data_IF_567105832596
#
_entry.id   IF_567105832596
#
_cell.length_a   1.000
_cell.length_b   1.000
_cell.length_c   1.000
_cell.angle_alpha   90.00
_cell.angle_beta   90.00
_cell.angle_gamma   90.00
#
_symmetry.space_group_name_H-M   'P 1'
#
loop_
_entity.id
_entity.type
_entity.pdbx_description
1 polymer ?
#
# COMPACT_ATOMS: atom_id res chain seq x y z
N UNK A 1 -31.56 -12.25 -25.66
CA UNK A 1 -32.51 -12.98 -25.04
C UNK A 1 -33.61 -13.73 -25.63
N UNK A 2 -33.94 -13.23 -27.07
CA UNK A 2 -34.97 -14.01 -27.84
C UNK A 2 -34.11 -15.74 -27.88
N UNK A 3 -32.71 -15.77 -28.50
CA UNK A 3 -31.98 -16.76 -28.78
C UNK A 3 -32.38 -17.82 -27.85
N UNK A 4 -31.35 -17.08 -26.51
CA UNK A 4 -31.39 -18.27 -25.19
C UNK A 4 -33.22 -18.99 -24.78
N UNK A 5 -34.29 -18.08 -24.82
CA UNK A 5 -34.73 -18.43 -24.81
C UNK A 5 -35.95 -19.70 -25.12
N UNK A 6 -35.54 -19.53 -26.86
CA UNK A 6 -35.82 -20.36 -27.74
C UNK A 6 -35.13 -21.82 -27.58
N UNK A 7 -33.57 -21.55 -27.12
CA UNK A 7 -32.82 -22.67 -26.80
C UNK A 7 -33.23 -23.03 -25.67
N UNK A 8 -33.64 -22.23 -24.77
CA UNK A 8 -34.54 -23.44 -23.47
C UNK A 8 -35.82 -24.24 -23.90
N UNK A 9 -36.38 -23.20 -24.77
CA UNK A 9 -37.74 -24.14 -24.49
C UNK A 9 -37.64 -24.97 -25.12
N UNK A 10 -36.23 -25.23 -26.23
CA UNK A 10 -36.24 -26.17 -27.11
C UNK A 10 -35.66 -27.50 -26.61
N UNK A 11 -34.68 -27.29 -25.71
CA UNK A 11 -34.16 -28.23 -24.50
C UNK A 11 -34.79 -28.53 -23.32
N UNK A 12 -35.97 -27.85 -22.77
CA UNK A 12 -37.52 -28.58 -21.96
C UNK A 12 -37.76 -29.33 -22.69
N UNK A 13 -38.55 -29.17 -23.94
CA UNK A 13 -39.21 -30.05 -24.73
C UNK A 13 -38.31 -31.63 -24.74
N UNK A 14 -36.81 -31.29 -25.60
CA UNK A 14 -36.73 -32.67 -25.89
C UNK A 14 -36.39 -33.63 -24.67
N UNK A 15 -36.05 -32.70 -23.08
CA UNK A 15 -36.00 -33.35 -22.07
C UNK A 15 -37.45 -34.45 -21.88
N UNK A 16 -38.56 -33.36 -22.06
CA UNK A 16 -39.96 -34.35 -21.77
C UNK A 16 -39.97 -35.22 -22.67
N UNK A 17 -39.94 -35.41 -23.92
CA UNK A 17 -39.65 -36.17 -25.13
C UNK A 17 -38.51 -37.30 -24.59
N UNK A 18 -37.72 -36.95 -23.64
CA UNK A 18 -36.33 -38.33 -23.46
C UNK A 18 -37.08 -38.74 -22.67
N UNK A 19 -38.07 -38.45 -21.50
CA UNK A 19 -38.74 -39.10 -20.80
C UNK A 19 -39.90 -39.83 -21.03
N UNK A 20 -40.49 -39.81 -22.35
CA UNK A 20 -41.43 -40.37 -23.03
C UNK A 20 -40.65 -41.13 -23.58
N UNK A 21 -39.18 -41.60 -23.76
CA UNK A 21 -38.16 -42.59 -24.54
C UNK A 21 -38.66 -42.07 -26.39
N UNK A 22 -39.16 -40.96 -26.61
CA UNK A 22 -39.56 -40.47 -27.86
C UNK A 22 -38.61 -39.76 -28.89
N UNK A 23 -37.45 -39.75 -27.78
CA UNK A 23 -36.06 -39.09 -28.52
C UNK A 23 -34.77 -39.45 -27.82
N UNK A 24 -34.00 -39.53 -28.74
CA UNK A 24 -32.47 -40.54 -28.68
C UNK A 24 -31.47 -39.17 -27.11
N UNK A 25 -30.58 -40.27 -26.16
CA UNK A 25 -30.16 -38.97 -25.50
C UNK A 25 -28.53 -37.91 -26.39
N UNK A 26 -29.05 -38.80 -27.53
CA UNK A 26 -28.03 -37.66 -28.87
C UNK A 26 -29.12 -36.47 -28.44
N UNK A 27 -30.14 -36.48 -29.08
CA UNK A 27 -30.80 -35.20 -29.05
C UNK A 27 -30.96 -34.46 -28.01
N UNK A 28 -31.11 -34.90 -26.99
CA UNK A 28 -31.10 -34.10 -25.50
C UNK A 28 -29.91 -33.77 -25.42
N UNK A 29 -28.58 -33.96 -25.64
CA UNK A 29 -27.18 -33.76 -25.36
C UNK A 29 -27.17 -32.33 -26.34
N UNK A 30 -27.53 -32.33 -27.20
CA UNK A 30 -27.50 -31.45 -28.70
C UNK A 30 -28.35 -30.53 -28.22
N UNK A 31 -29.21 -30.24 -27.69
CA UNK A 31 -30.05 -29.44 -27.01
C UNK A 31 -29.95 -28.71 -26.04
N UNK A 32 -29.25 -29.41 -25.12
CA UNK A 32 -28.27 -28.86 -23.99
C UNK A 32 -27.28 -28.09 -23.95
N UNK A 33 -26.45 -28.77 -25.18
CA UNK A 33 -25.57 -27.66 -25.94
C UNK A 33 -25.76 -26.51 -26.65
N UNK A 34 -26.84 -26.53 -27.21
CA UNK A 34 -26.78 -25.26 -27.71
C UNK A 34 -27.36 -24.36 -26.98
N UNK A 35 -28.40 -24.43 -25.50
CA UNK A 35 -28.69 -24.16 -24.76
C UNK A 35 -27.58 -23.28 -23.93
N UNK A 36 -26.52 -24.44 -23.59
CA UNK A 36 -25.30 -23.59 -22.83
C UNK A 36 -24.33 -22.42 -23.96
N UNK A 37 -24.31 -23.04 -25.28
CA UNK A 37 -23.86 -21.71 -26.31
C UNK A 37 -24.55 -20.63 -26.07
N UNK A 38 -25.80 -20.52 -25.83
CA UNK A 38 -26.42 -19.31 -26.00
C UNK A 38 -26.56 -18.86 -24.37
N UNK A 39 -26.42 -19.52 -23.56
CA UNK A 39 -26.15 -18.57 -22.51
C UNK A 39 -24.97 -18.09 -21.66
N UNK A 40 -23.88 -18.55 -22.46
CA UNK A 40 -22.39 -18.32 -22.55
C UNK A 40 -22.93 -17.05 -23.35
N UNK A 41 -23.34 -16.99 -24.56
CA UNK A 41 -23.17 -15.74 -25.80
C UNK A 41 -23.97 -14.42 -24.91
N UNK A 42 -24.95 -14.96 -24.51
CA UNK A 42 -26.07 -13.92 -23.29
C UNK A 42 -24.61 -13.01 -21.87
N UNK A 43 -24.12 -14.03 -21.51
CA UNK A 43 -23.18 -13.81 -21.12
C UNK A 43 -22.53 -12.95 -21.26
N UNK A 44 -21.50 -13.27 -22.35
CA UNK A 44 -20.63 -12.55 -23.19
C UNK A 44 -21.00 -10.99 -23.40
N UNK A 45 -21.90 -10.94 -24.14
CA UNK A 45 -22.57 -9.42 -24.47
C UNK A 45 -23.25 -8.90 -22.77
N UNK A 46 -23.57 -9.40 -22.16
CA UNK A 46 -23.68 -8.41 -20.57
C UNK A 46 -22.66 -8.09 -20.29
N UNK A 47 -21.20 -8.64 -20.53
CA UNK A 47 -20.53 -8.23 -19.87
C UNK A 47 -19.80 -7.00 -20.69
N UNK A 48 -19.78 -7.22 -22.05
CA UNK A 48 -19.98 -5.67 -22.69
C UNK A 48 -20.57 -4.80 -22.37
N UNK A 49 -21.79 -5.03 -22.03
CA UNK A 49 -22.65 -3.91 -21.43
C UNK A 49 -22.11 -3.83 -20.50
N UNK A 50 -21.32 -4.25 -19.59
CA UNK A 50 -21.27 -3.65 -17.90
C UNK A 50 -20.09 -2.76 -18.46
N UNK A 51 -19.72 -2.70 -19.81
CA UNK A 51 -18.16 -1.51 -19.76
C UNK A 51 -18.54 -0.33 -20.16
N UNK A 52 -19.82 -0.56 -20.32
CA UNK A 52 -20.40 1.01 -20.90
C UNK A 52 -20.90 1.90 -19.71
N UNK A 53 -20.77 1.20 -18.65
CA UNK A 53 -21.32 1.92 -17.29
C UNK A 53 -19.92 1.82 -16.36
N UNK A 54 -19.21 2.80 -15.95
CA UNK A 54 -17.72 3.07 -15.10
C UNK A 54 -18.57 3.08 -13.74
N UNK A 55 -18.45 2.48 -12.45
CA UNK A 55 -18.85 2.64 -11.20
C UNK A 55 -17.86 2.78 -10.43
N UNK A 56 -17.81 3.81 -9.91
CA UNK A 56 -16.58 4.20 -8.30
C UNK A 56 -16.97 2.86 -7.98
N UNK A 57 -15.42 2.36 -7.55
CA UNK A 57 -15.59 0.96 -6.75
C UNK A 57 -15.70 1.22 -5.10
N UNK A 58 -15.51 2.27 -4.55
CA UNK A 58 -15.70 2.71 -3.46
C UNK A 58 -15.93 4.29 -3.01
N UNK A 59 -16.15 4.41 -1.75
CA UNK A 59 -16.65 6.01 -1.51
C UNK A 59 -15.67 6.52 -1.44
N UNK A 60 -15.64 7.83 -2.24
CA UNK A 60 -14.28 8.87 -2.27
C UNK A 60 -14.43 10.07 -2.94
N UNK A 61 -13.43 10.94 -3.18
CA UNK A 61 -13.56 12.40 -3.83
C UNK A 61 -12.59 11.94 -5.20
N UNK A 62 -13.51 12.64 -6.75
CA UNK A 62 -12.41 12.32 -7.62
C UNK A 62 -11.31 13.14 -7.45
N UNK A 63 -9.92 13.32 -7.47
CA UNK A 63 -8.91 14.08 -7.36
C UNK A 63 -8.78 14.64 -8.65
N UNK A 64 -8.53 13.68 -10.19
CA UNK A 64 -8.38 14.10 -11.47
C UNK A 64 -9.25 13.43 -12.15
N UNK A 65 -10.00 14.72 -13.66
CA UNK A 65 -10.34 13.86 -14.63
C UNK A 65 -9.55 13.98 -15.37
N UNK A 66 -9.33 12.56 -16.13
CA UNK A 66 -8.18 12.59 -17.61
C UNK A 66 -8.91 12.71 -18.74
N UNK A 67 -10.35 12.95 -18.58
CA UNK A 67 -11.30 12.42 -20.19
C UNK A 67 -12.17 13.48 -20.24
N UNK A 68 -12.14 14.51 -21.10
CA UNK A 68 -13.82 15.20 -21.64
C UNK A 68 -15.07 14.89 -22.03
N UNK A 69 -16.15 15.36 -21.51
CA UNK A 69 -17.41 14.54 -22.63
C UNK A 69 -17.02 14.82 -23.88
N UNK A 70 -17.44 14.01 -24.72
CA UNK A 70 -17.18 13.34 -26.22
C UNK A 70 -16.13 12.62 -26.86
N UNK A 71 -15.12 12.76 -25.82
CA UNK A 71 -14.23 11.48 -26.22
C UNK A 71 -14.18 10.30 -26.20
N UNK A 72 -12.98 9.82 -27.00
CA UNK A 72 -13.31 8.65 -26.78
C UNK A 72 -12.56 7.61 -25.89
N UNK A 73 -13.34 6.78 -24.96
CA UNK A 73 -12.47 5.93 -24.15
C UNK A 73 -12.34 4.61 -24.70
N UNK A 74 -11.20 4.33 -24.32
CA UNK A 74 -10.38 3.14 -25.09
C UNK A 74 -10.10 2.08 -23.88
N UNK A 75 -10.95 0.52 -23.55
CA UNK A 75 -10.03 -0.12 -22.87
C UNK A 75 -8.27 0.08 -22.00
N UNK A 76 -8.35 -0.01 -21.44
CA UNK A 76 -7.09 0.88 -19.95
C UNK A 76 -6.56 1.65 -19.94
N UNK A 77 -7.85 2.79 -20.63
CA UNK A 77 -7.12 4.60 -20.61
C UNK A 77 -8.00 4.85 -19.20
N UNK A 78 -6.84 5.15 -18.13
CA UNK A 78 -7.58 5.56 -17.06
C UNK A 78 -8.16 7.20 -17.48
N UNK A 79 -9.41 7.25 -16.68
CA UNK A 79 -10.45 7.85 -16.84
C UNK A 79 -10.91 9.18 -15.98
N UNK A 80 -10.48 8.34 -14.72
CA UNK A 80 -10.76 9.48 -13.51
C UNK A 80 -9.91 8.77 -12.47
N UNK A 81 -9.31 9.57 -11.38
CA UNK A 81 -8.49 9.29 -10.35
C UNK A 81 -9.34 9.39 -9.00
N UNK A 82 -9.44 8.57 -8.58
CA UNK A 82 -10.24 8.52 -7.04
C UNK A 82 -9.19 8.18 -5.76
N UNK A 83 -9.56 9.58 -4.62
CA UNK A 83 -8.97 8.95 -2.92
C UNK A 83 -9.87 8.72 -2.20
N UNK A 84 -9.66 7.80 -1.56
CA UNK A 84 -10.15 8.07 -0.17
C UNK A 84 -9.73 8.96 1.12
N UNK A 85 -10.04 10.07 1.00
CA UNK A 85 -9.66 10.56 2.62
C UNK A 85 -9.85 10.50 4.30
N UNK A 86 -10.50 9.51 3.40
CA UNK A 86 -10.70 8.76 5.31
C UNK A 86 -9.63 7.74 5.38
N UNK A 87 -9.00 7.30 4.49
CA UNK A 87 -7.84 6.25 4.67
C UNK A 87 -6.59 6.78 4.42
N UNK A 88 -5.94 7.39 4.95
CA UNK A 88 -4.71 7.93 4.81
C UNK A 88 -3.32 7.01 5.30
N UNK A 89 -2.69 7.09 4.27
CA UNK A 89 -1.41 6.48 5.01
C UNK A 89 0.10 7.13 4.45
N UNK A 90 0.98 7.00 5.34
CA UNK A 90 2.35 7.01 5.43
C UNK A 90 2.93 6.12 4.70
N UNK A 91 3.54 6.09 3.32
CA UNK A 91 4.70 5.56 3.37
C UNK A 91 6.28 6.25 3.70
N UNK A 92 7.06 5.36 4.59
CA UNK A 92 8.38 5.71 5.02
C UNK A 92 9.42 4.99 4.55
N UNK A 93 10.58 5.32 3.97
CA UNK A 93 11.95 4.77 4.22
C UNK A 93 12.56 4.90 5.43
N UNK A 94 13.36 3.55 5.53
CA UNK A 94 13.59 3.36 6.93
C UNK A 94 14.87 2.56 6.59
N UNK A 95 16.14 2.51 6.68
CA UNK A 95 17.36 2.42 6.96
C UNK A 95 17.25 0.69 7.14
N UNK A 96 18.17 -0.36 6.27
CA UNK A 96 18.22 -1.54 6.78
C UNK A 96 18.47 -1.84 8.39
N UNK A 97 19.35 -1.41 9.13
CA UNK A 97 19.82 -0.95 10.48
C UNK A 97 18.52 -1.52 11.35
N UNK A 98 17.22 -0.25 11.10
CA UNK A 98 16.37 0.38 11.61
C UNK A 98 14.87 -0.78 11.48
N UNK A 99 14.82 -0.95 10.34
CA UNK A 99 13.98 -2.09 10.17
C UNK A 99 13.16 -3.11 11.45
N UNK A 100 14.82 -3.38 11.76
CA UNK A 100 14.77 -4.65 12.77
C UNK A 100 13.59 -4.52 14.03
N UNK A 101 13.74 -2.86 14.48
CA UNK A 101 12.96 -2.32 15.67
C UNK A 101 11.64 -2.32 15.42
N UNK A 102 10.97 -2.28 13.85
CA UNK A 102 10.10 -1.95 13.23
C UNK A 102 9.07 -3.92 13.08
N UNK A 103 7.73 -3.71 13.84
CA UNK A 103 7.00 -4.56 13.70
C UNK A 103 5.57 -4.32 12.79
N UNK A 104 4.87 -5.17 12.37
CA UNK A 104 3.48 -4.75 12.26
C UNK A 104 2.78 -4.84 12.82
N UNK A 105 1.82 -4.11 12.95
CA UNK A 105 1.27 -3.34 14.35
C UNK A 105 1.52 -2.60 15.01
N UNK A 106 2.64 -2.55 15.11
CA UNK A 106 3.24 -1.36 16.37
C UNK A 106 2.84 0.10 15.68
N UNK A 107 2.63 0.39 17.05
CA UNK A 107 2.46 2.26 16.74
C UNK A 107 3.56 3.28 16.86
N UNK A 108 3.64 3.96 15.94
CA UNK A 108 4.87 4.75 15.97
C UNK A 108 4.40 6.49 15.80
N UNK A 109 4.87 7.08 16.47
CA UNK A 109 4.85 8.62 16.46
C UNK A 109 5.27 8.99 14.86
N UNK A 110 4.30 9.77 14.26
CA UNK A 110 4.36 10.63 12.66
C UNK A 110 4.44 11.86 12.93
N UNK A 111 4.69 12.71 12.51
CA UNK A 111 5.01 13.97 12.53
C UNK A 111 4.69 14.64 10.75
N UNK A 112 3.50 15.47 10.52
CA UNK A 112 3.38 15.89 9.11
C UNK A 112 3.49 17.14 9.54
N UNK A 113 4.57 17.66 8.75
CA UNK A 113 4.83 18.99 8.73
C UNK A 113 3.87 19.98 8.69
N UNK A 114 3.01 20.22 7.90
CA UNK A 114 1.87 20.86 7.07
C UNK A 114 0.81 20.99 8.56
N UNK A 115 0.99 20.29 9.51
CA UNK A 115 -0.09 20.03 10.82
C UNK A 115 0.29 20.30 12.30
N UNK A 116 2.08 20.78 11.84
CA UNK A 116 2.81 20.95 13.07
C UNK A 116 3.40 20.24 13.90
N UNK A 117 3.97 20.50 15.09
CA UNK A 117 4.88 19.49 16.01
C UNK A 117 4.27 18.15 16.46
N UNK A 118 2.64 18.06 16.83
CA UNK A 118 1.60 17.01 17.42
C UNK A 118 2.29 15.79 16.87
N UNK A 119 2.85 14.73 17.30
CA UNK A 119 2.88 13.80 16.52
C UNK A 119 1.43 12.63 16.51
N UNK A 120 1.08 12.42 15.57
CA UNK A 120 0.07 11.22 15.43
C UNK A 120 0.72 9.99 15.44
N UNK A 121 -0.57 9.10 15.75
CA UNK A 121 -0.16 7.85 16.22
C UNK A 121 -0.57 7.30 15.14
N UNK A 122 0.61 6.29 14.40
CA UNK A 122 0.44 5.59 13.08
C UNK A 122 0.56 4.41 13.17
N UNK A 123 0.02 2.95 13.28
CA UNK A 123 0.14 1.82 12.79
C UNK A 123 0.32 1.66 12.04
N UNK A 124 1.98 0.51 11.90
CA UNK A 124 2.61 -0.18 10.98
C UNK A 124 1.72 -0.70 10.36
N UNK A 125 1.00 -0.83 8.69
CA UNK A 125 0.22 -2.31 8.64
C UNK A 125 0.95 -2.76 7.52
N UNK A 126 2.47 -2.33 6.71
CA UNK A 126 3.13 -3.69 5.93
C UNK A 126 4.85 -2.86 6.06
N UNK A 127 5.42 -3.83 5.97
CA UNK A 127 7.00 -3.90 5.75
C UNK A 127 7.34 -4.25 4.29
N UNK A 128 7.57 -3.78 3.56
CA UNK A 128 7.75 -4.41 1.78
C UNK A 128 8.62 -5.22 2.00
N UNK A 129 9.17 -6.91 1.73
CA UNK A 129 9.94 -7.55 1.84
C UNK A 129 11.51 -7.37 1.10
N UNK A 130 11.09 -6.94 0.07
CA UNK A 130 12.33 -5.97 -1.04
C UNK A 130 12.88 -4.44 -0.55
N UNK A 131 14.06 -4.61 0.18
CA UNK A 131 14.42 -3.03 0.09
C UNK A 131 15.26 -3.05 -1.31
N UNK A 132 15.64 -1.70 -1.10
CA UNK A 132 16.44 -1.00 -2.26
C UNK A 132 18.00 -1.17 -2.22
N UNK A 133 18.29 -2.17 -2.85
CA UNK A 133 19.70 -2.50 -2.91
C UNK A 133 20.75 -1.15 -2.79
N UNK A 134 20.32 -0.29 -3.96
CA UNK A 134 20.99 1.38 -3.80
C UNK A 134 21.22 1.57 -2.91
N UNK A 135 20.26 1.90 -1.65
CA UNK A 135 19.89 2.75 -0.78
C UNK A 135 19.94 2.39 0.54
N UNK A 136 19.75 0.81 0.82
CA UNK A 136 19.98 0.02 1.78
C UNK A 136 19.05 0.23 2.42
N UNK A 137 17.47 0.57 1.94
CA UNK A 137 17.09 1.21 3.02
C UNK A 137 14.96 -0.32 2.87
N UNK A 138 14.13 0.00 3.14
CA UNK A 138 13.23 -0.89 3.09
C UNK A 138 12.32 0.41 3.01
N UNK A 139 10.83 0.23 2.82
CA UNK A 139 9.45 0.94 2.42
C UNK A 139 8.64 0.60 3.52
N UNK A 140 8.06 0.96 4.50
CA UNK A 140 7.17 0.71 5.20
C UNK A 140 5.75 1.60 5.04
N UNK A 141 4.88 0.60 5.35
CA UNK A 141 3.38 1.65 5.27
C UNK A 141 2.70 2.09 6.61
N UNK A 142 2.53 2.92 7.10
CA UNK A 142 1.95 3.39 8.53
C UNK A 142 0.35 3.60 8.15
N UNK A 143 -0.40 3.54 8.29
CA UNK A 143 -2.27 3.98 8.77
C UNK A 143 -2.45 4.82 9.21
N UNK A 144 -2.73 5.86 9.10
CA UNK A 144 -2.52 7.46 9.83
C UNK A 144 -4.58 7.07 10.35
N UNK A 145 -4.38 7.80 11.89
CA UNK A 145 -5.98 8.15 12.07
C UNK A 145 -5.98 9.54 11.34
N UNK A 146 -7.29 9.53 10.86
CA UNK A 146 -8.44 10.49 10.82
C UNK A 146 -7.78 11.44 12.03
N UNK A 147 -6.79 12.59 10.83
CA UNK A 147 -7.11 14.13 11.67
C UNK A 147 -7.68 15.20 10.76
N UNK A 148 -7.91 16.40 11.01
CA UNK A 148 -8.63 17.19 10.49
C UNK A 148 -7.40 18.12 9.94
N UNK A 149 -7.39 18.27 8.68
CA UNK A 149 -6.31 19.11 7.69
C UNK A 149 -5.77 18.09 7.06
N UNK A 150 -5.19 16.88 7.20
CA UNK A 150 -4.42 15.99 6.97
C UNK A 150 -5.33 15.48 5.37
N UNK A 151 -3.80 15.69 4.27
CA UNK A 151 -4.84 15.91 3.09
C UNK A 151 -3.07 14.38 2.45
N UNK A 152 -3.67 13.68 1.07
CA UNK A 152 -2.78 13.07 0.48
C UNK A 152 -1.86 13.77 -0.42
N UNK A 153 -0.66 13.64 -0.22
CA UNK A 153 0.84 14.68 -1.05
C UNK A 153 1.53 15.31 0.54
N UNK A 154 1.05 14.96 1.49
CA UNK A 154 1.85 16.23 2.36
C UNK A 154 2.76 15.13 2.97
N UNK A 155 3.96 15.83 3.15
CA UNK A 155 4.87 15.39 3.34
C UNK A 155 5.12 14.98 5.20
N UNK A 156 5.54 13.35 5.41
CA UNK A 156 5.25 13.04 7.65
C UNK A 156 6.92 12.39 7.36
N UNK A 157 6.90 12.67 8.76
CA UNK A 157 8.53 12.11 9.41
C UNK A 157 8.07 11.10 10.57
N UNK A 158 8.46 9.82 9.96
CA UNK A 158 8.51 8.85 11.20
C UNK A 158 9.60 8.76 12.63
N UNK A 159 9.32 8.87 13.16
CA UNK A 159 10.26 8.59 14.50
C UNK A 159 9.85 7.27 15.18
N UNK A 160 11.62 6.70 15.00
CA UNK A 160 11.88 5.22 15.67
C UNK A 160 12.64 5.84 16.82
N UNK A 161 12.35 5.43 17.79
CA UNK A 161 12.66 5.26 19.05
C UNK A 161 13.79 3.88 19.12
N UNK A 162 15.48 4.18 18.87
CA UNK A 162 16.55 3.77 18.75
C UNK A 162 16.84 3.49 20.31
N UNK A 163 17.00 2.77 20.84
CA UNK A 163 16.90 2.31 22.51
C UNK A 163 17.83 3.32 23.34
N UNK A 164 18.34 3.34 24.35
CA UNK A 164 19.35 4.18 25.30
C UNK A 164 20.32 3.24 24.73
N UNK A 165 21.02 4.51 24.33
CA UNK A 165 23.09 4.19 24.06
C UNK A 165 23.33 4.65 25.29
N UNK A 166 23.80 4.24 26.12
CA UNK A 166 25.13 4.52 27.07
C UNK A 166 26.35 5.52 25.96
N UNK A 167 26.49 6.60 26.27
CA UNK A 167 26.75 7.27 25.51
C UNK A 167 27.99 7.86 27.02
N UNK A 168 29.21 8.40 26.55
CA UNK A 168 30.17 9.50 27.97
C UNK A 168 30.06 10.67 27.02
N UNK A 169 29.22 11.60 27.88
CA UNK A 169 29.19 13.06 27.88
C UNK A 169 30.20 14.04 28.46
N UNK A 170 31.45 14.71 27.39
CA UNK A 170 31.96 15.57 28.17
C UNK A 170 31.51 16.83 27.58
N UNK A 171 32.08 18.12 28.48
CA UNK A 171 32.02 18.78 27.95
C UNK A 171 32.72 19.51 26.82
N UNK A 172 32.47 20.36 25.97
CA UNK A 172 33.55 21.03 24.80
C UNK A 172 34.80 20.89 24.93
N UNK A 173 34.62 21.81 26.19
CA UNK A 173 35.88 22.57 27.11
C UNK A 173 37.29 21.79 27.81
N UNK A 174 36.80 20.18 27.85
CA UNK A 174 37.61 19.39 28.13
C UNK A 174 38.18 18.51 27.45
N UNK A 175 38.05 19.00 26.20
CA UNK A 175 38.38 18.68 24.64
C UNK A 175 39.32 19.13 24.27
N UNK A 176 40.70 19.06 23.80
CA UNK A 176 41.91 19.25 23.09
C UNK A 176 42.18 18.93 22.05
N UNK A 177 41.55 19.60 20.67
CA UNK A 177 41.85 19.10 19.76
C UNK A 177 43.03 19.92 18.68
N UNK A 178 43.72 18.90 18.21
CA UNK A 178 44.68 19.38 17.51
C UNK A 178 44.61 18.72 15.87
N UNK A 179 44.58 19.88 14.52
CA UNK A 179 44.15 18.82 13.69
C UNK A 179 42.75 17.96 14.03
N UNK A 180 43.13 16.78 13.25
CA UNK A 180 42.29 15.50 13.02
C UNK A 180 41.96 14.89 14.30
N UNK A 181 42.99 15.07 15.08
CA UNK A 181 43.56 14.37 16.27
C UNK A 181 42.73 14.70 17.68
N UNK A 182 41.93 14.50 18.39
CA UNK A 182 41.17 14.80 19.61
C UNK A 182 42.00 14.32 20.60
N UNK A 183 41.91 15.10 22.15
CA UNK A 183 42.58 14.37 23.04
C UNK A 183 42.11 15.14 24.39
N UNK A 184 41.86 14.51 25.77
CA UNK A 184 41.61 15.00 26.65
C UNK A 184 42.66 14.72 27.79
N UNK A 185 42.81 15.32 28.74
CA UNK A 185 43.63 14.65 30.40
C UNK A 185 42.32 13.35 31.10
N UNK A 186 42.69 12.90 31.76
CA UNK A 186 41.86 12.13 32.81
C UNK A 186 43.13 12.17 33.79
N UNK A 187 42.75 12.28 35.37
CA UNK A 187 42.81 12.34 36.47
C UNK A 187 42.27 11.69 37.06
N UNK A 188 43.69 10.70 37.39
CA UNK A 188 43.43 9.34 37.72
C UNK A 188 43.16 9.57 39.27
N UNK A 189 43.21 8.43 39.80
CA UNK A 189 42.98 8.23 41.57
C UNK A 189 44.30 8.20 42.52
N UNK A 190 45.16 8.68 41.84
CA UNK A 190 46.67 9.03 41.92
C UNK A 190 47.17 10.50 42.13
N UNK A 191 45.51 10.93 41.80
CA UNK A 191 45.70 12.12 41.44
C UNK A 191 46.91 13.33 40.02
N UNK A 192 47.45 11.95 38.94
CA UNK A 192 48.50 12.66 37.93
C UNK A 192 47.12 12.48 37.09
N UNK A 193 47.65 13.47 36.18
CA UNK A 193 46.80 14.01 34.84
C UNK A 193 47.15 13.01 33.44
N UNK A 194 46.75 12.29 32.90
CA UNK A 194 47.08 11.57 31.74
C UNK A 194 46.28 11.97 30.58
N UNK A 195 47.20 11.93 29.24
CA UNK A 195 46.40 12.07 28.24
C UNK A 195 46.03 10.98 27.91
N UNK A 196 44.60 11.17 27.49
CA UNK A 196 44.35 9.78 26.10
C UNK A 196 43.55 10.53 25.36
N UNK A 197 43.76 10.10 23.99
CA UNK A 197 43.27 10.24 22.65
C UNK A 197 41.36 9.72 22.68
N UNK A 198 41.10 10.32 22.37
CA UNK A 198 39.44 9.83 22.38
C UNK A 198 38.89 10.21 20.57
N UNK A 199 37.88 9.30 20.33
CA UNK A 199 37.22 9.74 18.75
C UNK A 199 35.72 10.39 19.53
N UNK A 200 35.63 11.23 18.69
CA UNK A 200 34.58 12.41 18.62
C UNK A 200 33.32 11.45 18.29
N UNK A 201 32.73 10.74 18.99
CA UNK A 201 30.94 10.72 18.37
C UNK A 201 30.16 11.65 18.32
N UNK A 202 28.76 12.06 18.01
CA UNK A 202 27.91 12.91 18.17
C UNK A 202 28.04 14.23 18.82
N UNK A 203 28.61 15.38 18.23
CA UNK A 203 28.00 16.48 18.88
C UNK A 203 27.21 17.23 18.94
#
# INVERSE_FOLDING_TARGET
>A
TAELDNAKAHQDRMEELYRKDAVSKQELENATRALRVAEAGRKAVLAQLSYTIVKAPFDGVITEKKVERGELASPGQPLLKMEDPGRLRLEATVAESDVRVVSVGSLLPVVIDALGANPLKGTVSQILPAGDPQTHTFTIKVDLPQAAGLKSGMFGRLKLEKGMSTTLLLPKSALIERGELASLFVVGGDQTARLRWVRIGRT
#
